data_IF_097919863744
#
_entry.id   IF_097919863744
#
_cell.length_a   1.000
_cell.length_b   1.000
_cell.length_c   1.000
_cell.angle_alpha   90.00
_cell.angle_beta   90.00
_cell.angle_gamma   90.00
#
_symmetry.space_group_name_H-M   'P 1'
#
loop_
_entity.id
_entity.type
_entity.pdbx_description
1 polymer ?
#
# COMPACT_ATOMS: atom_id res chain seq x y z
N UNK A 1 2.04 -34.36 -20.44
CA UNK A 1 2.57 -33.88 -19.01
C UNK A 1 1.93 -34.62 -17.88
N UNK A 2 2.18 -35.65 -16.87
CA UNK A 2 1.55 -35.52 -15.79
C UNK A 2 1.79 -34.95 -15.28
N UNK A 3 0.52 -34.49 -14.15
CA UNK A 3 0.84 -33.15 -13.11
C UNK A 3 1.96 -34.33 -12.18
N UNK A 4 2.81 -33.48 -11.81
CA UNK A 4 3.63 -34.44 -10.67
C UNK A 4 2.92 -33.38 -9.49
N UNK A 5 2.26 -34.58 -8.75
CA UNK A 5 1.14 -34.78 -7.11
C UNK A 5 2.33 -34.27 -6.54
N UNK A 6 1.63 -32.79 -6.46
CA UNK A 6 2.02 -32.06 -5.19
C UNK A 6 2.69 -32.38 -3.97
N UNK A 7 1.54 -33.51 -3.34
CA UNK A 7 2.24 -34.56 -2.46
C UNK A 7 3.07 -35.18 -2.03
N UNK A 8 3.71 -35.84 -2.97
CA UNK A 8 4.73 -36.88 -2.95
C UNK A 8 5.79 -35.72 -3.18
N UNK A 9 5.95 -34.80 -3.75
CA UNK A 9 6.78 -33.02 -3.64
C UNK A 9 7.30 -32.66 -2.33
N UNK A 10 6.03 -32.45 -1.62
CA UNK A 10 6.14 -31.52 -0.38
C UNK A 10 6.72 -32.64 0.41
N UNK A 11 6.27 -34.62 0.76
CA UNK A 11 6.85 -35.64 1.40
C UNK A 11 8.42 -35.58 1.08
N UNK A 12 8.73 -35.73 0.09
CA UNK A 12 9.93 -35.18 -0.10
C UNK A 12 11.30 -34.38 0.29
N UNK A 13 10.24 -32.92 -0.10
CA UNK A 13 10.70 -31.78 0.26
C UNK A 13 10.67 -31.99 1.98
N UNK A 14 9.81 -32.41 3.06
CA UNK A 14 10.31 -32.65 4.21
C UNK A 14 11.42 -33.60 4.75
N UNK A 15 11.63 -34.54 3.77
CA UNK A 15 13.00 -35.55 3.97
C UNK A 15 13.97 -34.95 3.69
N UNK A 16 14.03 -34.31 2.68
CA UNK A 16 15.61 -32.74 2.19
C UNK A 16 15.67 -32.44 3.44
N UNK A 17 14.72 -31.64 3.82
CA UNK A 17 15.15 -30.45 5.08
C UNK A 17 15.31 -31.30 6.43
N UNK A 18 14.47 -32.69 6.77
CA UNK A 18 15.16 -33.58 7.82
C UNK A 18 16.80 -34.15 7.80
N UNK A 19 16.97 -33.91 6.31
CA UNK A 19 18.50 -34.36 5.89
C UNK A 19 19.56 -33.45 6.14
N UNK A 20 19.39 -32.40 6.13
CA UNK A 20 20.35 -30.95 6.22
C UNK A 20 21.02 -30.79 7.61
N UNK A 21 21.74 -30.86 7.50
CA UNK A 21 23.17 -30.50 8.55
C UNK A 21 22.65 -28.81 9.08
N UNK A 22 22.38 -28.72 10.63
CA UNK A 22 22.19 -27.31 10.94
C UNK A 22 23.23 -26.84 11.58
N UNK A 23 24.27 -26.49 10.74
CA UNK A 23 25.50 -25.78 11.08
C UNK A 23 26.14 -25.00 10.31
N UNK A 24 26.26 -23.92 10.70
CA UNK A 24 26.80 -22.50 9.94
C UNK A 24 27.82 -22.85 8.19
N UNK A 25 28.67 -23.79 9.12
CA UNK A 25 29.93 -24.51 8.07
C UNK A 25 28.97 -25.43 7.28
N UNK A 26 27.85 -25.64 7.01
CA UNK A 26 26.91 -26.50 6.23
C UNK A 26 26.22 -26.41 5.31
N UNK A 27 25.93 -24.64 5.16
CA UNK A 27 25.30 -23.93 4.56
C UNK A 27 25.30 -23.89 3.02
N UNK A 28 26.55 -23.78 3.16
CA UNK A 28 26.86 -24.11 1.52
C UNK A 28 26.12 -25.31 0.79
N UNK A 29 26.69 -26.19 1.65
CA UNK A 29 26.26 -27.85 1.44
C UNK A 29 24.79 -27.92 1.39
N UNK A 30 23.64 -27.39 2.35
CA UNK A 30 22.71 -27.65 2.21
C UNK A 30 22.14 -26.91 0.55
N UNK A 31 22.37 -25.97 0.63
CA UNK A 31 21.65 -25.19 -0.66
C UNK A 31 22.36 -26.35 -1.77
N UNK A 32 23.41 -27.05 -2.12
CA UNK A 32 24.03 -27.78 -3.10
C UNK A 32 22.53 -28.79 -3.24
N UNK A 33 22.22 -29.18 -1.84
CA UNK A 33 21.48 -30.55 -1.92
C UNK A 33 20.28 -30.01 -1.96
N UNK A 34 19.55 -28.85 -1.71
CA UNK A 34 18.24 -28.10 -2.18
C UNK A 34 18.04 -27.91 -3.46
N UNK A 35 19.58 -27.76 -4.57
CA UNK A 35 19.27 -27.20 -5.70
C UNK A 35 19.58 -28.54 -6.69
N UNK A 36 20.18 -29.67 -6.09
CA UNK A 36 19.86 -30.76 -6.47
C UNK A 36 18.73 -31.53 -6.54
N UNK A 37 17.91 -31.23 -5.37
CA UNK A 37 16.30 -31.39 -5.41
C UNK A 37 15.32 -30.61 -5.81
N UNK A 38 15.65 -29.48 -6.34
CA UNK A 38 15.23 -28.80 -6.94
C UNK A 38 14.94 -28.92 -8.37
N UNK A 39 15.76 -29.42 -8.91
CA UNK A 39 16.57 -29.74 -10.35
C UNK A 39 15.49 -31.16 -10.80
N UNK A 40 14.99 -32.08 -9.67
CA UNK A 40 14.25 -33.01 -9.70
C UNK A 40 12.94 -33.08 -9.84
N UNK A 41 12.79 -31.51 -9.34
CA UNK A 41 11.02 -30.59 -8.70
C UNK A 41 11.07 -29.44 -10.21
N UNK A 42 11.17 -29.29 -11.14
CA UNK A 42 11.33 -28.08 -11.82
C UNK A 42 9.96 -27.38 -11.92
N UNK A 43 9.05 -28.19 -12.00
CA UNK A 43 7.83 -27.08 -11.38
C UNK A 43 7.51 -26.65 -10.50
N UNK A 44 8.23 -26.63 -9.22
CA UNK A 44 8.00 -26.26 -8.44
C UNK A 44 8.89 -24.78 -7.92
N UNK A 45 9.49 -24.34 -8.54
CA UNK A 45 10.84 -23.24 -8.83
C UNK A 45 11.05 -22.97 -6.77
N UNK A 46 11.48 -24.41 -6.63
CA UNK A 46 11.81 -24.54 -5.02
C UNK A 46 13.26 -23.49 -4.74
N UNK A 47 13.40 -23.19 -3.62
CA UNK A 47 13.99 -21.97 -3.19
C UNK A 47 14.67 -22.46 -1.36
N UNK A 48 16.05 -23.20 -1.53
CA UNK A 48 15.76 -23.44 0.87
C UNK A 48 16.25 -21.77 0.68
N UNK A 49 16.07 -21.37 2.00
CA UNK A 49 16.35 -20.38 2.89
C UNK A 49 16.68 -20.78 3.71
N UNK A 50 18.32 -20.02 4.48
CA UNK A 50 18.53 -20.67 5.57
C UNK A 50 19.17 -19.38 6.54
N UNK A 51 18.51 -19.49 7.70
CA UNK A 51 18.18 -18.53 8.32
C UNK A 51 19.27 -18.89 9.93
N UNK A 52 19.90 -18.42 10.31
CA UNK A 52 21.23 -18.73 11.05
C UNK A 52 20.84 -18.04 12.28
N UNK A 53 20.99 -18.90 13.82
CA UNK A 53 20.31 -18.42 15.00
C UNK A 53 21.59 -17.23 15.29
N UNK A 54 21.36 -15.80 16.19
CA UNK A 54 22.10 -15.41 16.37
C UNK A 54 23.24 -16.01 17.67
N UNK A 55 24.39 -15.69 17.98
CA UNK A 55 24.85 -16.23 18.36
C UNK A 55 25.60 -17.76 18.78
N UNK A 56 24.31 -18.04 17.82
CA UNK A 56 24.61 -19.85 17.95
C UNK A 56 25.31 -20.25 16.53
N UNK A 57 25.99 -21.78 16.72
CA UNK A 57 26.37 -22.44 15.10
C UNK A 57 25.31 -22.99 14.65
N UNK A 58 23.97 -23.22 14.73
CA UNK A 58 23.20 -23.34 14.84
C UNK A 58 22.23 -22.97 13.10
N UNK A 59 21.92 -23.26 12.22
CA UNK A 59 20.75 -22.37 11.11
C UNK A 59 19.71 -23.52 11.04
N UNK A 60 18.63 -22.70 11.00
CA UNK A 60 17.13 -23.43 10.28
C UNK A 60 17.13 -23.12 8.82
N UNK A 61 16.36 -24.03 8.78
CA UNK A 61 16.04 -24.29 7.03
C UNK A 61 14.55 -23.91 6.43
N UNK A 62 14.09 -23.14 5.67
CA UNK A 62 12.74 -23.12 5.09
C UNK A 62 12.49 -23.42 3.56
N UNK A 63 12.40 -24.38 3.32
CA UNK A 63 11.67 -24.64 1.78
C UNK A 63 10.86 -24.08 1.20
N UNK A 64 10.86 -22.98 0.17
CA UNK A 64 10.02 -21.92 -0.40
C UNK A 64 9.94 -22.79 -1.63
N UNK A 65 8.50 -23.22 -2.05
CA UNK A 65 7.86 -23.95 -3.21
C UNK A 65 6.57 -22.60 -3.85
N UNK A 66 6.82 -22.50 -5.22
CA UNK A 66 5.70 -22.56 -5.95
C UNK A 66 4.65 -23.61 -6.31
N UNK A 67 3.36 -23.17 -5.84
CA UNK A 67 2.05 -24.00 -6.20
C UNK A 67 1.94 -23.54 -7.49
N UNK A 68 1.94 -24.99 -8.32
CA UNK A 68 1.64 -23.86 -9.45
C UNK A 68 -0.21 -23.73 -10.33
N UNK A 69 -0.81 -24.14 -9.09
CA UNK A 69 -2.10 -23.88 -8.91
C UNK A 69 -2.15 -22.14 -8.29
N UNK A 70 -1.06 -22.04 -8.03
CA UNK A 70 -1.03 -20.09 -7.43
C UNK A 70 -0.71 -20.16 -5.80
N UNK A 71 0.06 -19.24 -5.37
CA UNK A 71 0.50 -19.04 -4.15
C UNK A 71 2.01 -20.03 -3.95
N UNK A 72 2.62 -19.72 -2.44
CA UNK A 72 4.06 -19.90 -1.99
C UNK A 72 3.75 -21.20 -0.58
N UNK A 73 3.98 -22.34 -0.74
CA UNK A 73 3.86 -23.04 0.34
C UNK A 73 5.20 -22.84 0.91
N UNK A 74 5.35 -23.06 2.32
CA UNK A 74 6.93 -23.15 3.13
C UNK A 74 6.79 -24.13 3.90
N UNK A 75 7.80 -25.10 3.59
CA UNK A 75 8.05 -25.98 4.50
C UNK A 75 9.16 -25.86 5.34
N UNK A 76 8.79 -25.95 6.82
CA UNK A 76 9.65 -26.04 7.60
C UNK A 76 9.61 -27.09 8.40
N UNK A 77 10.83 -27.87 9.38
CA UNK A 77 10.84 -28.17 10.13
C UNK A 77 11.90 -28.26 10.88
N UNK A 78 11.38 -28.22 12.27
CA UNK A 78 11.81 -27.89 13.71
C UNK A 78 12.97 -29.35 14.37
N UNK A 79 14.24 -28.63 14.60
CA UNK A 79 15.27 -29.89 15.12
C UNK A 79 14.27 -30.11 16.61
N UNK A 80 14.38 -31.58 16.76
CA UNK A 80 13.87 -32.14 18.54
C UNK A 80 15.20 -31.60 19.40
N UNK A 81 15.21 -30.43 19.44
CA UNK A 81 16.45 -29.85 20.46
C UNK A 81 15.66 -29.41 21.79
N UNK A 82 14.54 -29.19 22.14
CA UNK A 82 13.65 -29.16 22.73
C UNK A 82 13.22 -28.21 23.53
N UNK A 83 13.24 -26.88 22.32
CA UNK A 83 12.92 -25.41 22.69
C UNK A 83 11.54 -25.64 21.59
N UNK A 84 10.45 -24.47 22.25
CA UNK A 84 9.49 -24.87 21.78
C UNK A 84 8.90 -23.76 20.74
N UNK A 85 8.30 -24.10 19.61
CA UNK A 85 8.45 -23.66 18.23
C UNK A 85 8.61 -22.31 18.91
N UNK A 86 7.49 -22.14 19.24
CA UNK A 86 6.47 -20.42 19.48
C UNK A 86 7.35 -19.63 20.43
N UNK A 87 8.87 -20.07 20.98
CA UNK A 87 9.87 -19.39 21.79
C UNK A 87 10.64 -18.66 20.64
N UNK A 88 11.37 -19.64 19.62
CA UNK A 88 12.50 -19.56 18.66
C UNK A 88 11.90 -18.43 17.78
N UNK A 89 10.66 -19.02 17.36
CA UNK A 89 9.95 -17.77 16.09
C UNK A 89 9.59 -16.60 16.69
N UNK A 90 9.44 -16.46 18.27
CA UNK A 90 9.04 -15.01 18.27
C UNK A 90 10.15 -13.78 19.24
N UNK A 91 11.37 -14.76 19.21
CA UNK A 91 12.51 -13.58 19.00
C UNK A 91 13.58 -13.98 17.99
N UNK A 92 13.11 -13.94 16.49
CA UNK A 92 13.80 -13.85 15.43
C UNK A 92 14.28 -12.02 15.53
N UNK A 93 15.22 -11.98 16.09
CA UNK A 93 15.75 -10.50 15.97
C UNK A 93 15.88 -9.17 15.02
N UNK A 94 15.21 -10.32 13.47
CA UNK A 94 14.96 -9.58 12.18
C UNK A 94 13.49 -9.48 12.25
N UNK A 95 12.77 -10.69 12.98
CA UNK A 95 11.15 -10.70 12.92
C UNK A 95 10.95 -9.16 14.19
N UNK A 96 11.99 -8.45 14.87
CA UNK A 96 11.74 -6.87 14.90
C UNK A 96 11.81 -5.95 13.70
N UNK A 97 11.93 -6.80 12.74
CA UNK A 97 12.38 -5.36 11.62
C UNK A 97 11.81 -5.70 10.39
N UNK A 98 10.98 -5.02 9.90
CA UNK A 98 10.06 -5.43 8.38
C UNK A 98 10.99 -4.68 7.16
N UNK A 99 11.29 -3.96 6.85
CA UNK A 99 12.18 -2.94 5.57
C UNK A 99 12.90 -1.92 6.32
N UNK A 100 13.60 -1.39 5.44
CA UNK A 100 14.57 -0.16 5.61
C UNK A 100 14.00 0.48 4.40
N UNK A 101 14.15 1.74 4.88
CA UNK A 101 13.67 2.84 3.57
C UNK A 101 15.05 4.40 3.72
N UNK A 102 16.33 4.21 3.28
CA UNK A 102 16.75 5.08 2.81
C UNK A 102 17.75 5.14 4.49
N UNK A 103 18.21 4.17 4.70
CA UNK A 103 18.67 3.98 6.30
C UNK A 103 18.08 3.85 7.76
N UNK A 104 16.42 3.99 7.63
CA UNK A 104 15.96 4.08 8.59
C UNK A 104 14.59 3.01 8.58
N UNK A 105 15.04 2.43 9.53
CA UNK A 105 14.49 1.12 9.68
C UNK A 105 12.96 0.85 10.04
N UNK A 106 11.99 0.32 9.71
CA UNK A 106 10.95 -0.34 9.92
C UNK A 106 10.71 -1.24 10.81
N UNK A 107 9.96 -1.27 12.14
CA UNK A 107 9.74 -2.52 12.62
C UNK A 107 8.19 -3.19 12.48
N UNK A 108 8.15 -4.65 12.09
CA UNK A 108 6.76 -5.61 12.18
C UNK A 108 5.34 -4.60 12.50
N UNK A 109 5.44 -4.59 13.94
CA UNK A 109 4.72 -3.91 14.61
C UNK A 109 4.61 -2.48 14.08
N UNK A 110 5.20 -1.87 14.15
CA UNK A 110 5.06 -0.52 13.22
C UNK A 110 4.41 -0.58 11.93
N UNK A 111 4.75 -0.95 11.51
CA UNK A 111 4.42 -1.58 9.82
C UNK A 111 2.89 -2.31 10.15
N UNK A 112 2.65 -2.89 10.97
CA UNK A 112 1.53 -3.52 11.08
C UNK A 112 0.24 -2.36 11.73
N UNK A 113 0.71 -1.45 12.56
CA UNK A 113 0.04 -0.16 12.98
C UNK A 113 -0.45 0.54 11.84
N UNK A 114 0.46 0.55 10.79
CA UNK A 114 0.56 1.65 9.79
C UNK A 114 -0.49 1.11 8.47
N UNK A 115 -0.36 -0.09 8.23
CA UNK A 115 -1.20 -0.45 7.45
C UNK A 115 -2.88 -0.92 7.91
N UNK A 116 -3.08 -1.04 9.81
CA UNK A 116 -4.22 -0.90 10.03
C UNK A 116 -5.00 0.47 9.35
N UNK A 117 -4.13 1.54 9.69
CA UNK A 117 -4.38 2.90 9.14
C UNK A 117 -4.27 3.05 7.60
N UNK A 118 -3.31 2.68 6.90
CA UNK A 118 -3.08 2.83 5.67
C UNK A 118 -4.14 1.56 4.50
N UNK A 119 -5.66 1.83 4.19
CA UNK A 119 -5.98 0.80 3.20
C UNK A 119 -6.56 1.78 2.07
N UNK A 120 -5.53 2.62 0.94
CA UNK A 120 -6.13 2.99 -0.31
C UNK A 120 -6.14 2.28 -1.27
N UNK A 121 -7.70 2.52 -2.26
CA UNK A 121 -7.55 1.08 -3.41
C UNK A 121 -6.38 1.65 -4.13
N UNK A 122 -6.07 0.67 -4.79
CA UNK A 122 -5.01 0.91 -5.61
C UNK A 122 -3.76 0.61 -5.20
N UNK A 123 -3.18 0.73 -3.82
CA UNK A 123 -1.60 0.11 -4.00
C UNK A 123 -1.76 -0.67 -3.02
N UNK A 124 -0.32 -1.27 -3.37
CA UNK A 124 0.00 -2.72 -2.76
C UNK A 124 0.69 -2.13 -1.37
N UNK A 125 0.06 -2.72 -0.03
CA UNK A 125 0.82 -2.65 1.56
C UNK A 125 2.10 -2.69 1.22
N UNK A 126 3.24 -2.83 0.55
CA UNK A 126 4.42 -2.31 0.31
C UNK A 126 4.84 -1.10 -0.07
N UNK A 127 4.16 -0.85 -1.41
CA UNK A 127 4.55 0.83 -1.48
C UNK A 127 4.04 1.74 -0.37
N UNK A 128 2.33 1.50 0.02
CA UNK A 128 2.31 2.38 0.76
C UNK A 128 2.94 2.02 2.35
N UNK A 129 3.63 1.27 2.93
CA UNK A 129 4.59 1.23 3.36
C UNK A 129 5.91 2.16 3.42
N UNK A 130 6.43 1.72 2.26
CA UNK A 130 7.41 2.59 1.62
C UNK A 130 7.01 4.21 1.50
N UNK A 131 6.25 4.56 0.77
CA UNK A 131 5.64 5.89 0.65
C UNK A 131 5.34 6.77 2.61
N UNK A 132 4.90 5.72 3.06
CA UNK A 132 4.72 6.59 4.74
C UNK A 132 6.58 7.01 4.96
N UNK A 133 7.55 5.87 5.26
CA UNK A 133 8.53 6.02 5.70
C UNK A 133 9.27 7.43 4.46
N UNK A 134 8.70 7.24 3.78
CA UNK A 134 9.78 8.90 3.10
C UNK A 134 8.91 9.74 3.28
N UNK A 135 7.82 10.01 3.29
CA UNK A 135 7.20 10.97 4.35
C UNK A 135 7.26 11.26 5.33
N UNK A 136 7.41 10.04 6.28
CA UNK A 136 7.67 10.56 7.43
C UNK A 136 9.71 11.30 7.95
N UNK A 137 10.10 11.03 6.90
CA UNK A 137 11.82 11.22 6.91
C UNK A 137 11.32 12.76 6.16
N UNK A 138 11.10 13.03 5.31
CA UNK A 138 10.69 14.54 4.70
C UNK A 138 10.13 15.71 5.47
N UNK A 139 9.13 14.93 6.28
CA UNK A 139 8.22 15.93 7.06
C UNK A 139 9.21 16.01 8.33
N UNK A 140 10.09 15.40 9.23
CA UNK A 140 10.54 15.36 10.05
C UNK A 140 11.91 16.33 10.18
N UNK A 141 12.00 16.95 8.96
CA UNK A 141 12.24 18.04 8.80
C UNK A 141 11.76 19.48 9.17
N UNK A 142 10.40 19.66 9.36
CA UNK A 142 9.56 20.58 9.30
C UNK A 142 9.51 21.07 10.63
N UNK A 143 9.96 22.70 10.71
CA UNK A 143 9.78 23.27 12.61
C UNK A 143 8.31 23.13 12.26
N UNK A 144 7.32 23.29 13.43
CA UNK A 144 6.19 23.36 14.02
C UNK A 144 6.27 24.20 15.46
N UNK A 145 4.78 25.08 15.21
CA UNK A 145 4.91 25.61 16.15
C UNK A 145 3.88 25.35 17.44
N UNK A 146 3.71 25.56 18.97
CA UNK A 146 3.25 25.12 19.49
C UNK A 146 1.34 25.08 19.39
N UNK A 147 1.20 26.14 18.11
CA UNK A 147 -0.18 26.41 17.88
C UNK A 147 -0.60 25.23 16.81
N UNK A 148 0.47 24.37 16.13
CA UNK A 148 0.32 23.75 14.73
C UNK A 148 -0.12 22.44 15.80
N UNK A 149 0.90 22.13 16.59
CA UNK A 149 0.16 20.98 17.63
C UNK A 149 -0.65 21.16 18.23
N UNK A 150 -1.44 22.16 18.39
CA UNK A 150 -2.44 22.15 19.46
C UNK A 150 -3.86 22.41 18.65
N UNK A 151 -3.34 22.68 17.20
CA UNK A 151 -4.48 22.85 16.28
C UNK A 151 -4.82 21.02 15.65
N UNK A 152 -3.58 20.70 15.67
CA UNK A 152 -3.83 18.82 15.26
C UNK A 152 -4.51 17.95 16.44
N UNK A 153 -3.57 18.40 17.91
CA UNK A 153 -4.57 18.05 18.70
C UNK A 153 -6.20 18.02 18.54
N UNK A 154 -6.70 19.71 18.71
CA UNK A 154 -7.76 19.83 18.28
C UNK A 154 -8.85 18.95 17.05
N UNK A 155 -8.18 18.47 16.47
CA UNK A 155 -8.72 18.09 15.34
C UNK A 155 -9.01 16.97 15.35
N UNK A 156 -7.70 16.25 16.03
CA UNK A 156 -7.67 14.45 16.50
C UNK A 156 -9.25 14.81 17.26
N UNK A 157 -9.13 15.71 18.35
CA UNK A 157 -10.20 15.20 19.33
C UNK A 157 -11.34 15.06 18.85
N UNK A 158 -11.84 16.24 17.71
CA UNK A 158 -12.71 16.42 17.21
C UNK A 158 -13.50 15.44 16.78
N UNK A 159 -12.62 14.46 15.72
CA UNK A 159 -13.08 13.39 15.04
C UNK A 159 -13.06 12.30 15.97
N UNK A 160 -12.38 12.55 17.35
CA UNK A 160 -12.87 11.15 18.10
C UNK A 160 -13.96 11.10 19.19
N UNK A 161 -14.67 12.69 19.31
CA UNK A 161 -15.83 13.05 20.01
C UNK A 161 -14.79 12.99 21.39
N UNK A 162 -13.73 13.95 21.57
CA UNK A 162 -12.92 13.78 23.14
C UNK A 162 -12.93 15.04 23.11
N UNK A 163 -13.94 15.48 23.59
CA UNK A 163 -14.11 17.38 23.47
C UNK A 163 -13.90 17.92 25.40
N UNK A 164 -13.69 16.79 26.15
CA UNK A 164 -13.80 17.04 27.50
C UNK A 164 -11.82 16.17 27.66
N UNK A 165 -11.73 17.21 28.48
CA UNK A 165 -10.70 16.68 29.87
C UNK A 165 -10.45 15.09 30.43
N UNK A 166 -11.79 14.95 30.80
CA UNK A 166 -11.82 13.56 31.29
C UNK A 166 -11.59 12.58 30.17
N UNK A 167 -12.80 12.71 30.11
CA UNK A 167 -12.78 11.88 28.51
C UNK A 167 -12.06 11.85 27.49
N UNK A 168 -10.75 12.70 27.30
CA UNK A 168 -9.62 12.55 26.92
C UNK A 168 -8.12 11.64 27.66
N UNK A 169 -8.50 11.73 29.22
CA UNK A 169 -7.95 10.89 30.23
C UNK A 169 -8.50 9.41 30.08
N UNK A 170 -9.70 9.39 29.98
CA UNK A 170 -9.87 7.30 30.09
C UNK A 170 -9.57 7.36 28.55
N UNK A 171 -10.18 8.22 27.67
CA UNK A 171 -9.23 7.77 26.22
C UNK A 171 -7.57 7.63 26.44
N UNK A 172 -6.52 8.16 26.83
CA UNK A 172 -5.71 7.84 27.07
C UNK A 172 -5.30 6.29 27.87
N UNK A 173 -5.76 6.36 28.93
CA UNK A 173 -5.68 5.33 29.88
C UNK A 173 -6.03 4.00 29.31
N UNK A 174 -6.74 3.99 28.16
CA UNK A 174 -7.48 2.77 27.43
C UNK A 174 -6.39 2.42 26.76
N UNK A 175 -6.11 3.67 25.81
CA UNK A 175 -5.26 3.29 24.79
C UNK A 175 -3.61 3.14 25.42
N UNK A 176 -3.25 2.95 26.92
CA UNK A 176 -1.77 3.17 27.09
C UNK A 176 -0.74 3.95 26.92
N UNK A 177 -2.04 5.32 26.53
CA UNK A 177 -0.82 6.35 25.88
C UNK A 177 -0.35 7.41 26.89
N UNK A 178 0.64 7.98 27.16
CA UNK A 178 1.20 9.10 28.36
C UNK A 178 0.64 10.04 27.11
N UNK A 179 0.31 11.79 28.05
CA UNK A 179 0.46 12.94 27.85
C UNK A 179 1.64 13.51 26.73
N UNK A 180 2.54 13.00 27.57
CA UNK A 180 3.77 13.08 26.52
C UNK A 180 4.06 12.29 25.15
N UNK A 181 3.46 11.18 25.14
CA UNK A 181 3.52 10.01 24.02
C UNK A 181 2.22 10.71 22.81
N UNK A 182 1.43 11.33 23.17
CA UNK A 182 0.12 12.34 22.88
C UNK A 182 0.84 13.15 22.00
N UNK A 183 1.39 14.58 22.69
CA UNK A 183 1.91 15.28 22.43
C UNK A 183 2.95 14.95 21.08
N UNK A 184 3.93 14.03 21.15
CA UNK A 184 4.89 14.08 20.40
C UNK A 184 4.11 13.34 19.46
N UNK A 185 3.02 12.46 19.11
CA UNK A 185 2.42 11.75 17.84
C UNK A 185 1.54 13.17 17.39
N UNK A 186 0.68 14.33 18.13
CA UNK A 186 0.75 15.37 17.40
C UNK A 186 1.37 16.29 17.05
N UNK A 187 2.63 16.17 17.28
CA UNK A 187 3.56 17.10 16.80
C UNK A 187 3.87 16.12 15.35
N UNK A 188 4.00 15.03 15.39
CA UNK A 188 4.36 14.29 14.25
C UNK A 188 3.48 14.66 13.35
N UNK A 189 1.95 14.38 13.86
CA UNK A 189 0.80 14.63 12.75
C UNK A 189 0.67 16.06 12.51
N UNK A 190 1.39 17.25 13.02
CA UNK A 190 1.51 18.41 12.36
C UNK A 190 2.64 19.18 11.38
N UNK A 191 3.77 18.06 11.96
CA UNK A 191 5.20 18.20 11.10
C UNK A 191 4.11 17.44 9.29
N UNK A 192 3.37 16.46 9.30
CA UNK A 192 3.03 15.66 8.11
C UNK A 192 2.39 16.70 7.56
N UNK A 193 1.22 17.29 8.07
CA UNK A 193 0.71 18.17 7.72
C UNK A 193 1.07 19.28 7.15
N UNK A 194 1.67 19.80 7.55
CA UNK A 194 2.48 21.20 7.05
C UNK A 194 3.75 20.85 5.68
N UNK A 195 4.46 19.62 6.17
CA UNK A 195 4.77 19.05 5.24
C UNK A 195 4.16 19.33 3.93
N UNK A 196 3.14 18.49 3.82
CA UNK A 196 1.93 18.47 3.03
C UNK A 196 1.22 19.62 2.05
N UNK A 197 0.97 20.33 2.94
CA UNK A 197 0.68 21.62 2.61
C UNK A 197 1.34 23.11 2.21
N UNK A 198 2.69 22.52 2.84
CA UNK A 198 3.93 23.34 1.81
C UNK A 198 4.58 23.09 0.26
N UNK A 199 4.32 21.62 0.10
CA UNK A 199 4.61 20.68 -1.09
C UNK A 199 3.88 20.89 -1.80
N UNK A 200 2.96 20.68 -1.68
CA UNK A 200 1.29 21.54 -2.55
C UNK A 200 1.72 22.37 -2.89
N UNK A 201 1.54 23.35 -2.53
CA UNK A 201 1.71 24.75 -2.72
C UNK A 201 2.48 25.29 -3.65
N UNK A 202 3.71 24.49 -2.93
CA UNK A 202 5.06 24.91 -3.96
C UNK A 202 4.98 24.03 -5.47
N UNK A 203 4.63 23.00 -5.15
CA UNK A 203 4.41 21.86 -6.61
C UNK A 203 2.91 22.55 -7.62
N UNK A 204 2.39 22.87 -6.92
CA UNK A 204 0.90 23.04 -7.12
C UNK A 204 0.62 23.77 -9.28
N UNK A 205 1.02 24.76 -8.71
CA UNK A 205 1.84 26.36 -9.87
C UNK A 205 2.31 25.37 -11.61
N UNK A 206 3.01 25.14 -10.89
CA UNK A 206 4.08 24.12 -11.58
C UNK A 206 3.33 23.06 -12.52
N UNK A 207 2.66 22.48 -11.99
CA UNK A 207 1.88 21.21 -11.90
C UNK A 207 0.69 21.35 -13.12
N UNK A 208 -0.06 22.68 -12.72
CA UNK A 208 -0.82 22.94 -13.63
C UNK A 208 -0.96 23.58 -14.73
N UNK A 209 0.14 24.16 -14.98
CA UNK A 209 0.93 24.70 -15.99
C UNK A 209 1.47 23.83 -17.23
N UNK A 210 1.83 22.04 -16.40
CA UNK A 210 2.40 21.31 -17.44
C UNK A 210 1.20 20.22 -18.24
N UNK A 211 0.12 20.88 -17.13
CA UNK A 211 -1.09 19.64 -17.31
C UNK A 211 -2.32 20.30 -17.19
N UNK A 212 -2.26 21.16 -17.91
CA UNK A 212 -3.91 22.11 -17.43
C UNK A 212 -5.23 21.38 -18.02
N UNK A 213 -5.27 20.27 -19.07
CA UNK A 213 -5.61 19.64 -19.43
C UNK A 213 -6.73 18.50 -18.47
N UNK A 214 -6.04 18.65 -17.27
CA UNK A 214 -6.26 17.18 -16.03
C UNK A 214 -6.89 18.29 -15.37
N UNK A 215 -7.27 19.39 -15.37
CA UNK A 215 -7.90 19.90 -14.44
C UNK A 215 -8.76 21.47 -15.12
N UNK A 216 -9.34 21.13 -16.18
CA UNK A 216 -10.43 21.18 -16.85
C UNK A 216 -11.68 20.79 -16.17
N UNK A 217 -12.30 21.52 -15.25
CA UNK A 217 -13.87 21.26 -14.96
C UNK A 217 -14.74 21.25 -15.61
N UNK A 218 -15.59 19.93 -15.40
CA UNK A 218 -16.03 18.85 -16.26
C UNK A 218 -17.75 18.54 -15.39
N UNK A 219 -18.93 18.94 -16.27
CA UNK A 219 -20.18 18.13 -15.51
C UNK A 219 -20.36 17.03 -16.17
N UNK A 220 -20.15 16.19 -15.82
CA UNK A 220 -20.27 14.59 -16.77
C UNK A 220 -21.31 13.87 -15.46
N UNK A 221 -22.36 12.90 -16.87
CA UNK A 221 -23.00 11.40 -16.31
C UNK A 221 -22.77 10.66 -17.47
N UNK A 222 -22.06 9.49 -16.15
CA UNK A 222 -21.91 8.49 -16.63
C UNK A 222 -22.28 6.95 -16.12
N UNK A 223 -22.19 5.68 -16.48
CA UNK A 223 -23.02 4.54 -15.98
C UNK A 223 -21.67 3.90 -16.58
N UNK A 224 -21.31 2.73 -15.78
CA UNK A 224 -21.09 1.56 -15.79
C UNK A 224 -21.49 0.36 -15.78
N UNK A 225 -21.87 -0.62 -16.64
CA UNK A 225 -22.88 -1.37 -16.79
C UNK A 225 -22.26 -2.90 -17.55
N UNK A 226 -23.40 -4.08 -17.24
CA UNK A 226 -22.49 -5.47 -17.87
C UNK A 226 -23.11 -5.61 -19.08
N UNK A 227 -23.89 -4.88 -19.05
CA UNK A 227 -25.03 -4.48 -21.04
C UNK A 227 -24.53 -3.22 -21.14
N UNK A 228 -24.40 -3.29 -22.56
CA UNK A 228 -24.46 -1.88 -23.56
C UNK A 228 -25.52 -0.85 -23.28
N UNK A 229 -25.50 0.34 -23.15
CA UNK A 229 -25.72 1.25 -23.07
C UNK A 229 -25.85 2.53 -23.74
N UNK A 230 -26.75 3.31 -24.46
CA UNK A 230 -27.23 4.08 -25.52
C UNK A 230 -26.68 5.49 -24.39
N UNK A 231 -25.73 6.36 -25.09
CA UNK A 231 -25.70 7.80 -24.44
C UNK A 231 -26.91 8.44 -24.77
N UNK A 232 -27.81 8.05 -25.35
CA UNK A 232 -29.13 8.77 -25.17
C UNK A 232 -29.97 8.94 -24.11
N UNK A 233 -29.89 7.91 -23.00
CA UNK A 233 -30.62 7.18 -22.31
C UNK A 233 -29.97 7.81 -21.33
N UNK A 234 -28.57 8.37 -21.13
CA UNK A 234 -28.18 8.92 -19.84
C UNK A 234 -29.04 10.56 -19.70
N UNK A 235 -29.74 11.12 -20.87
CA UNK A 235 -30.53 12.13 -20.70
C UNK A 235 -31.71 12.00 -20.22
N UNK A 236 -32.16 10.76 -20.41
CA UNK A 236 -34.14 10.27 -20.57
C UNK A 236 -34.22 9.22 -19.16
N UNK A 237 -34.94 8.44 -19.21
CA UNK A 237 -35.31 6.97 -18.34
C UNK A 237 -34.38 6.09 -18.89
N UNK A 238 -33.70 5.48 -17.68
CA UNK A 238 -33.07 4.90 -18.05
C UNK A 238 -33.87 3.17 -18.00
N UNK A 239 -35.01 3.37 -17.65
CA UNK A 239 -36.19 2.49 -17.95
C UNK A 239 -36.28 1.79 -16.36
N UNK A 240 -36.49 0.54 -16.51
CA UNK A 240 -36.47 -0.27 -14.83
C UNK A 240 -35.60 -1.19 -14.65
N UNK A 241 -34.08 -0.46 -15.15
CA UNK A 241 -32.79 -1.39 -14.80
C UNK A 241 -32.13 -0.07 -13.37
N UNK A 242 -32.82 -1.07 -11.95
CA UNK A 242 -32.51 -0.62 -10.81
C UNK A 242 -31.12 -0.84 -10.25
N UNK A 243 -30.58 -1.62 -11.31
CA UNK A 243 -29.14 -2.71 -11.07
C UNK A 243 -28.18 -1.23 -11.29
N UNK A 244 -28.50 -0.21 -12.11
CA UNK A 244 -27.28 0.65 -12.43
C UNK A 244 -26.63 1.49 -11.85
N UNK A 245 -25.80 2.05 -11.31
CA UNK A 245 -25.19 3.16 -10.76
C UNK A 245 -24.64 4.30 -11.77
N UNK A 246 -25.30 5.30 -12.37
CA UNK A 246 -25.27 6.27 -12.66
C UNK A 246 -24.49 7.15 -11.41
N UNK A 247 -23.54 7.77 -12.10
CA UNK A 247 -22.65 8.75 -11.36
C UNK A 247 -22.81 10.60 -11.93
N UNK A 248 -23.13 11.12 -11.62
CA UNK A 248 -23.61 12.96 -11.89
C UNK A 248 -22.53 13.35 -11.02
N UNK A 249 -21.59 13.86 -11.62
CA UNK A 249 -20.60 14.61 -10.80
C UNK A 249 -20.06 16.04 -11.57
N UNK A 250 -19.43 17.23 -11.09
CA UNK A 250 -19.10 18.17 -11.23
C UNK A 250 -17.72 17.74 -10.79
N UNK A 251 -16.73 17.14 -11.56
CA UNK A 251 -15.03 16.98 -11.31
C UNK A 251 -13.90 18.02 -12.11
N UNK A 252 -12.39 17.09 -11.93
CA UNK A 252 -11.65 17.52 -12.63
C UNK A 252 -11.78 16.71 -13.46
N UNK A 253 -11.17 17.39 -15.02
CA UNK A 253 -11.01 16.25 -16.03
C UNK A 253 -9.69 14.86 -15.97
N UNK A 254 -9.43 15.23 -15.36
CA UNK A 254 -8.26 14.08 -15.06
C UNK A 254 -8.90 12.61 -14.40
N UNK A 255 -9.72 13.14 -13.38
CA UNK A 255 -10.48 12.05 -12.42
C UNK A 255 -11.61 11.42 -13.21
N UNK A 256 -12.37 11.90 -14.74
CA UNK A 256 -13.40 10.93 -15.44
C UNK A 256 -12.77 9.40 -15.52
N UNK A 257 -13.15 8.82 -16.05
CA UNK A 257 -12.78 7.24 -16.85
C UNK A 257 -12.01 7.97 -18.12
N UNK A 258 -10.86 6.68 -18.33
CA UNK A 258 -9.99 7.42 -19.87
C UNK A 258 -11.07 7.53 -20.97
N UNK A 259 -11.84 6.86 -21.29
CA UNK A 259 -12.81 7.41 -22.45
C UNK A 259 -13.76 8.90 -22.78
N UNK A 260 -13.93 9.21 -21.28
CA UNK A 260 -14.63 10.35 -21.22
C UNK A 260 -13.53 11.93 -21.14
N UNK A 261 -12.67 11.62 -20.84
CA UNK A 261 -11.30 12.80 -20.35
C UNK A 261 -11.42 13.66 -21.42
N UNK A 262 -11.05 13.42 -22.94
CA UNK A 262 -11.09 13.78 -24.02
C UNK A 262 -12.63 14.29 -24.73
N UNK A 263 -13.56 14.01 -24.20
CA UNK A 263 -14.87 14.21 -24.88
C UNK A 263 -15.78 15.82 -24.45
N UNK A 264 -15.51 16.45 -25.62
CA UNK A 264 -15.99 17.89 -25.65
C UNK A 264 -17.16 18.08 -24.84
N UNK A 265 -17.34 19.34 -24.44
CA UNK A 265 -18.89 20.41 -23.82
C UNK A 265 -20.21 19.50 -24.86
N UNK A 266 -21.01 18.97 -24.36
CA UNK A 266 -21.99 18.19 -25.64
C UNK A 266 -21.68 16.92 -26.15
N UNK A 267 -20.75 16.70 -25.96
CA UNK A 267 -20.12 15.09 -26.25
C UNK A 267 -20.59 14.03 -25.48
N UNK A 268 -21.09 13.39 -26.00
CA UNK A 268 -21.04 11.63 -25.16
C UNK A 268 -19.93 10.67 -26.06
N UNK A 269 -19.72 9.46 -24.95
CA UNK A 269 -19.22 8.53 -25.14
C UNK A 269 -19.50 7.22 -24.69
N UNK A 270 -19.73 6.52 -25.66
CA UNK A 270 -20.16 4.49 -25.30
C UNK A 270 -21.02 4.28 -26.30
N UNK A 271 -21.69 3.28 -26.11
CA UNK A 271 -20.83 2.25 -25.38
C UNK A 271 -19.45 1.77 -25.65
N UNK A 272 -19.03 1.62 -24.72
CA UNK A 272 -17.62 1.53 -25.18
C UNK A 272 -16.91 0.64 -24.04
N UNK A 273 -16.32 -0.80 -24.19
CA UNK A 273 -15.49 -1.69 -23.17
C UNK A 273 -14.49 -0.42 -22.09
N UNK A 274 -14.76 -0.89 -21.00
CA UNK A 274 -13.80 -0.02 -19.64
C UNK A 274 -13.83 -1.37 -18.62
N UNK A 275 -12.89 -1.47 -18.02
CA UNK A 275 -12.42 -2.38 -17.25
C UNK A 275 -13.52 -3.97 -16.80
N UNK A 276 -13.47 -4.34 -18.06
CA UNK A 276 -14.66 -5.41 -18.12
C UNK A 276 -15.93 -5.20 -17.93
N UNK A 277 -16.16 -3.78 -18.26
CA UNK A 277 -17.82 -3.84 -18.36
C UNK A 277 -17.37 -2.29 -19.40
N UNK A 278 -18.91 -2.14 -19.97
CA UNK A 278 -19.22 -1.03 -20.97
C UNK A 278 -19.47 0.16 -20.11
N UNK A 279 -18.93 1.08 -20.80
CA UNK A 279 -18.40 2.67 -20.07
C UNK A 279 -20.03 3.84 -21.04
N UNK A 280 -20.99 4.42 -20.73
CA UNK A 280 -21.61 5.06 -21.63
C UNK A 280 -21.40 6.35 -20.79
N UNK A 281 -21.18 7.46 -21.18
CA UNK A 281 -21.29 9.14 -20.15
C UNK A 281 -21.51 10.16 -21.61
N UNK A 282 -21.49 11.39 -21.00
CA UNK A 282 -21.77 12.33 -21.31
C UNK A 282 -21.30 13.62 -20.65
N UNK A 283 -21.16 14.63 -21.87
CA UNK A 283 -19.75 15.94 -21.05
C UNK A 283 -21.21 16.82 -21.15
N UNK A 284 -21.84 17.45 -20.00
CA UNK A 284 -23.12 18.51 -20.42
C UNK A 284 -22.01 19.56 -20.34
N UNK A 285 -21.02 19.95 -19.15
CA UNK A 285 -20.44 21.21 -19.49
C UNK A 285 -18.63 20.88 -19.56
N UNK A 286 -17.82 21.42 -19.97
CA UNK A 286 -16.42 22.16 -19.56
C UNK A 286 -16.08 23.18 -19.87
N UNK A 287 -15.45 23.68 -18.79
CA UNK A 287 -14.66 25.09 -18.51
C UNK A 287 -13.03 24.44 -18.64
N UNK A 288 -12.35 25.36 -18.94
CA UNK A 288 -10.71 25.36 -18.96
C UNK A 288 -10.09 25.36 -17.94
N UNK A 289 -9.49 24.99 -17.51
CA UNK A 289 -8.39 25.10 -15.69
C UNK A 289 -7.76 26.88 -16.01
N UNK A 290 -8.23 27.11 -14.74
CA UNK A 290 -8.01 28.69 -14.04
C UNK A 290 -7.36 28.40 -12.87
N UNK A 291 -6.14 29.32 -12.37
CA UNK A 291 -5.25 29.27 -11.34
C UNK A 291 -6.71 29.86 -9.96
N UNK A 292 -7.30 29.07 -9.95
CA UNK A 292 -8.00 29.50 -9.10
C UNK A 292 -7.54 28.52 -7.78
N UNK A 293 -7.76 28.70 -6.15
CA UNK A 293 -7.93 28.58 -5.01
C UNK A 293 -8.06 26.60 -5.24
N UNK A 294 -8.81 26.24 -5.69
CA UNK A 294 -9.54 25.21 -5.82
C UNK A 294 -8.84 23.95 -6.68
N UNK A 295 -8.58 24.67 -7.95
CA UNK A 295 -7.78 24.17 -8.88
C UNK A 295 -6.55 24.06 -8.62
N UNK A 296 -5.87 24.94 -8.05
CA UNK A 296 -4.74 25.17 -7.24
C UNK A 296 -3.84 23.83 -6.10
N UNK A 297 -5.62 23.68 -5.27
CA UNK A 297 -5.11 22.71 -4.46
C UNK A 297 -5.00 21.23 -5.15
N UNK A 298 -6.25 20.83 -5.70
CA UNK A 298 -6.19 19.67 -6.74
C UNK A 298 -4.75 19.54 -7.38
N UNK A 299 -4.58 20.61 -8.30
CA UNK A 299 -2.96 20.25 -8.49
C UNK A 299 -1.89 20.17 -8.03
N UNK A 300 -2.25 20.73 -6.46
CA UNK A 300 -1.13 20.58 -5.75
C UNK A 300 -0.92 19.17 -5.24
N UNK A 301 -2.09 18.48 -4.57
CA UNK A 301 -2.37 17.01 -4.47
C UNK A 301 -1.79 15.86 -5.42
N UNK A 302 -2.31 16.76 -6.87
CA UNK A 302 -1.40 15.07 -7.90
C UNK A 302 -0.35 15.52 -8.23
N UNK A 303 0.50 16.73 -7.89
CA UNK A 303 2.22 16.72 -8.01
C UNK A 303 2.46 16.24 -6.64
N UNK A 304 2.00 16.57 -5.54
CA UNK A 304 2.25 15.76 -4.47
C UNK A 304 2.44 14.53 -4.17
N UNK A 305 1.50 13.56 -4.66
CA UNK A 305 1.15 12.09 -5.04
C UNK A 305 2.23 11.77 -6.24
N UNK A 306 2.16 12.27 -7.26
CA UNK A 306 3.40 12.43 -8.39
C UNK A 306 5.26 12.31 -7.93
N UNK A 307 5.25 13.45 -7.06
CA UNK A 307 6.29 13.50 -6.18
C UNK A 307 6.77 11.98 -5.46
N UNK A 308 6.05 11.55 -4.48
CA UNK A 308 5.75 10.95 -3.78
C UNK A 308 6.20 9.58 -4.17
N UNK A 309 5.43 9.22 -5.74
CA UNK A 309 6.00 8.03 -6.17
C UNK A 309 7.54 8.19 -6.88
N UNK A 310 7.36 8.87 -7.40
CA UNK A 310 9.07 9.39 -7.64
C UNK A 310 9.96 9.31 -6.86
N UNK A 311 9.73 9.53 -5.35
CA UNK A 311 10.76 9.28 -4.55
C UNK A 311 10.97 7.91 -3.83
N UNK A 312 9.62 7.17 -4.24
CA UNK A 312 9.48 6.06 -4.03
C UNK A 312 10.38 5.23 -4.53
N UNK A 313 10.63 5.44 -6.24
CA UNK A 313 11.37 4.81 -7.31
C UNK A 313 12.39 4.92 -6.84
N UNK A 314 13.14 5.82 -6.28
CA UNK A 314 14.44 6.53 -6.27
C UNK A 314 15.24 5.95 -4.37
N UNK A 315 14.03 5.70 -4.11
CA UNK A 315 14.51 5.30 -2.60
C UNK A 315 15.44 3.43 -2.37
N UNK A 316 16.31 4.02 -1.47
CA UNK A 316 16.65 2.54 -1.07
C UNK A 316 16.24 1.62 -0.64
N UNK A 317 15.76 0.76 -0.72
CA UNK A 317 14.61 -0.59 0.22
C UNK A 317 15.38 -1.61 0.28
N UNK A 318 15.34 -2.32 1.23
CA UNK A 318 16.04 -3.44 2.38
C UNK A 318 14.64 -3.89 2.85
N UNK A 319 14.13 -4.82 2.19
CA UNK A 319 13.32 -5.96 2.58
C UNK A 319 14.17 -7.51 3.67
N UNK A 320 13.71 -7.05 4.99
CA UNK A 320 14.59 -8.22 6.00
C UNK A 320 13.45 -9.32 6.28
N UNK A 321 12.56 -9.81 5.51
CA UNK A 321 12.23 -11.02 5.41
C UNK A 321 11.87 -11.92 3.91
N UNK A 322 13.00 -11.59 3.51
CA UNK A 322 13.47 -11.94 1.91
C UNK A 322 14.94 -12.73 2.25
#
# INVERSE_FOLDING_TARGET
MTQSSLGPALESGVNLLRGLTRRRSAVAEAHRTADEWATAHPSLAAQLVASPRPGSSLVDYDLLIEDPSGGTIMLCVQADDGASWLVDHATHWAASRLLTVDGTPVSVSEAMLMLRSLTRPGLSPQDELVRFCLLRDAAAKEQVSLYDIQAAADGFRKRRGLTSRDTMREWLDRMGLSAEAFHDHMAASARDHRFRARMREELGPGHLARHPERFARVWATWVLSEEPIDVAELDGSLGDRWDLRLTRARTWSGDLPAPLRETPAGGGVGPVSHDGRFLTGLITERQEAVADAETLEAAGQAAFDQWLADAAKRAQITWHWL
#
